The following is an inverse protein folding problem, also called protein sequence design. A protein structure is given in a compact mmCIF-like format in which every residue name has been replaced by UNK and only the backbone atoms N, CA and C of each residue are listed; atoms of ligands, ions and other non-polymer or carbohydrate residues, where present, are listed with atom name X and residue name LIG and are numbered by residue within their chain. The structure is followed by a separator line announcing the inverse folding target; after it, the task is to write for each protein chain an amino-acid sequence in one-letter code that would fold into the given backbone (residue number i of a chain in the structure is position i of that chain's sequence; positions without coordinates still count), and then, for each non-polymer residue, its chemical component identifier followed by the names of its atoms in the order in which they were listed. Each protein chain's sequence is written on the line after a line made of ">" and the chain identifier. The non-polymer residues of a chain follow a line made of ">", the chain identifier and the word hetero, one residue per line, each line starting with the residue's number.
data_IF_613303548856
#
_entry.id   IF_613303548856
#
_cell.length_a   1.000
_cell.length_b   1.000
_cell.length_c   1.000
_cell.angle_alpha   90.00
_cell.angle_beta   90.00
_cell.angle_gamma   90.00
#
_symmetry.space_group_name_H-M   'P 1'
#
loop_
_entity.id
_entity.type
_entity.pdbx_description
1 polymer ?
#
# COMPACT_ATOMS: atom_id res chain seq x y z
N UNK A 1 37.83 -15.23 -25.74
CA UNK A 1 37.67 -13.73 -25.40
C UNK A 1 37.15 -14.28 -23.74
N UNK A 2 37.91 -14.11 -22.97
CA UNK A 2 37.89 -14.49 -21.46
C UNK A 2 37.99 -12.88 -21.17
N UNK A 3 36.70 -12.72 -20.52
CA UNK A 3 36.56 -11.23 -19.66
C UNK A 3 37.17 -11.70 -18.22
N UNK A 4 38.02 -10.71 -17.92
CA UNK A 4 38.96 -10.76 -16.60
C UNK A 4 37.54 -10.07 -15.70
N UNK A 5 36.56 -9.98 -15.87
CA UNK A 5 35.32 -9.82 -14.99
C UNK A 5 34.32 -10.98 -14.84
N UNK A 6 34.36 -11.44 -13.92
CA UNK A 6 33.44 -12.51 -13.20
C UNK A 6 32.43 -11.88 -11.93
N UNK A 7 31.52 -11.93 -12.59
CA UNK A 7 30.18 -11.78 -11.54
C UNK A 7 30.02 -12.78 -10.69
N UNK A 8 30.28 -13.22 -9.55
CA UNK A 8 29.91 -14.14 -8.50
C UNK A 8 28.62 -12.90 -7.54
N UNK A 9 27.81 -14.34 -7.84
CA UNK A 9 26.94 -13.70 -6.41
C UNK A 9 27.17 -13.96 -5.06
N UNK A 10 27.50 -12.83 -4.47
CA UNK A 10 28.02 -12.96 -3.04
C UNK A 10 26.59 -13.52 -2.28
N UNK A 11 27.41 -14.24 -1.47
CA UNK A 11 26.47 -15.45 -0.65
C UNK A 11 25.63 -14.11 0.81
N UNK A 12 25.97 -13.06 0.98
CA UNK A 12 25.89 -12.57 2.34
C UNK A 12 26.34 -11.05 1.70
N UNK A 13 25.16 -10.10 1.67
CA UNK A 13 25.24 -8.70 1.46
C UNK A 13 26.38 -8.03 2.53
N UNK A 14 27.19 -7.27 2.28
CA UNK A 14 28.46 -6.61 3.18
C UNK A 14 27.16 -5.48 3.91
N UNK A 15 27.43 -5.94 5.36
CA UNK A 15 27.00 -4.96 6.81
C UNK A 15 26.66 -3.79 6.49
N UNK A 16 27.56 -2.68 5.15
CA UNK A 16 27.56 -1.48 4.67
C UNK A 16 26.51 -1.44 4.04
N UNK A 17 26.63 -2.35 2.99
CA UNK A 17 25.62 -2.46 1.87
C UNK A 17 23.83 -2.43 2.22
N UNK A 18 23.89 -2.74 3.98
CA UNK A 18 22.54 -2.59 4.12
C UNK A 18 21.97 -1.41 4.41
N UNK A 19 22.82 -0.42 5.20
CA UNK A 19 22.14 0.86 4.97
C UNK A 19 22.48 1.85 3.58
N UNK A 20 23.71 1.35 3.21
CA UNK A 20 23.93 2.50 2.08
C UNK A 20 23.21 2.31 1.20
N UNK A 21 22.51 1.09 0.61
CA UNK A 21 21.52 0.79 -0.32
C UNK A 21 20.74 1.76 0.06
N UNK A 22 19.34 1.79 1.18
CA UNK A 22 18.23 2.64 1.03
C UNK A 22 18.99 4.14 1.15
N UNK A 23 19.59 4.07 1.51
CA UNK A 23 20.18 5.39 1.99
C UNK A 23 20.62 6.47 0.37
N UNK A 24 21.50 5.56 -0.58
CA UNK A 24 21.18 5.70 -1.97
C UNK A 24 20.00 5.90 -2.69
N UNK A 25 19.19 4.90 -2.32
CA UNK A 25 17.91 5.32 -2.65
C UNK A 25 17.01 6.31 -2.87
N UNK A 26 17.13 6.86 -1.30
CA UNK A 26 16.71 8.04 -1.30
C UNK A 26 17.01 8.89 -2.09
N UNK A 27 18.43 9.23 -1.39
CA UNK A 27 19.30 10.23 -2.21
C UNK A 27 18.78 10.61 -3.90
N UNK A 28 18.88 9.25 -4.87
CA UNK A 28 18.44 9.63 -5.96
C UNK A 28 17.18 9.46 -6.30
N UNK A 29 15.89 9.38 -5.14
CA UNK A 29 14.53 9.33 -5.31
C UNK A 29 14.40 11.37 -5.30
N UNK A 30 14.97 11.76 -4.11
CA UNK A 30 15.18 13.39 -4.14
C UNK A 30 15.95 13.98 -5.13
N UNK A 31 16.83 13.77 -5.39
CA UNK A 31 17.60 13.92 -6.75
C UNK A 31 16.78 14.21 -8.07
N UNK A 32 16.21 12.59 -8.21
CA UNK A 32 15.13 12.66 -9.72
C UNK A 32 13.62 13.87 -9.58
N UNK A 33 13.46 13.67 -8.67
CA UNK A 33 12.40 14.68 -7.90
C UNK A 33 12.73 16.13 -8.20
N UNK A 34 14.30 16.60 -7.52
CA UNK A 34 14.49 17.99 -7.86
C UNK A 34 14.65 18.04 -9.31
N UNK A 35 14.97 17.60 -10.28
CA UNK A 35 15.48 17.29 -11.58
C UNK A 35 13.83 17.86 -12.40
N UNK A 36 12.99 16.66 -11.94
CA UNK A 36 11.64 17.16 -12.46
C UNK A 36 10.71 18.32 -12.19
N UNK A 37 10.73 18.77 -10.87
CA UNK A 37 10.12 19.97 -10.93
C UNK A 37 11.54 20.91 -10.94
N UNK A 38 12.31 20.78 -11.56
CA UNK A 38 13.05 22.02 -11.96
C UNK A 38 12.82 22.03 -13.65
N UNK A 39 12.49 20.74 -14.26
CA UNK A 39 12.16 20.89 -15.66
C UNK A 39 10.62 20.91 -15.87
N UNK A 40 9.80 21.19 -14.85
CA UNK A 40 8.60 21.43 -14.55
C UNK A 40 8.68 22.94 -14.12
N UNK A 41 9.67 23.97 -14.49
CA UNK A 41 9.93 25.04 -14.56
C UNK A 41 9.24 25.83 -12.75
N UNK A 42 8.90 24.63 -11.91
CA UNK A 42 8.85 25.04 -10.55
C UNK A 42 10.37 25.17 -9.94
N UNK A 43 10.37 25.98 -8.60
CA UNK A 43 11.49 25.48 -7.92
C UNK A 43 11.72 24.61 -7.05
N UNK A 44 13.14 23.43 -6.93
CA UNK A 44 13.00 22.36 -6.70
C UNK A 44 12.85 22.36 -5.00
N UNK A 45 13.74 23.74 -4.33
CA UNK A 45 13.75 23.41 -3.27
C UNK A 45 12.30 23.83 -2.47
N UNK A 46 11.59 24.81 -2.90
CA UNK A 46 10.25 24.93 -2.43
C UNK A 46 9.31 24.12 -2.48
N UNK A 47 9.11 23.08 -3.78
CA UNK A 47 9.04 21.92 -4.13
C UNK A 47 8.96 20.59 -3.69
N UNK A 48 10.49 20.16 -2.73
CA UNK A 48 10.52 19.42 -1.58
C UNK A 48 10.03 19.56 -0.26
N UNK A 49 10.36 20.86 -0.21
CA UNK A 49 9.97 21.47 1.30
C UNK A 49 8.06 21.45 1.64
N UNK A 50 7.59 21.36 0.57
CA UNK A 50 6.36 21.47 0.38
C UNK A 50 5.66 20.33 0.38
N UNK A 51 6.46 19.23 -0.25
CA UNK A 51 6.14 17.77 -0.38
C UNK A 51 6.59 16.90 1.27
N UNK A 52 7.81 17.36 1.88
CA UNK A 52 8.33 16.73 3.43
C UNK A 52 8.28 17.33 4.83
N UNK A 53 8.07 18.28 4.40
CA UNK A 53 8.18 19.51 5.64
C UNK A 53 6.74 19.88 5.87
N UNK A 54 6.45 20.34 5.13
CA UNK A 54 4.87 21.37 5.27
C UNK A 54 3.52 20.14 6.03
N UNK A 55 3.40 19.01 5.63
CA UNK A 55 3.00 18.06 5.96
C UNK A 55 3.17 17.71 7.25
N UNK A 56 4.47 18.09 7.93
CA UNK A 56 5.22 17.48 9.44
C UNK A 56 4.95 18.70 9.95
N UNK A 57 4.86 20.05 9.76
CA UNK A 57 4.90 21.35 9.98
C UNK A 57 3.46 21.58 11.05
N UNK A 58 2.14 21.14 10.78
CA UNK A 58 1.50 21.72 11.40
C UNK A 58 0.23 20.40 12.16
N UNK A 59 -0.22 20.50 12.61
CA UNK A 59 -1.37 19.55 13.20
C UNK A 59 -2.43 18.84 12.57
N UNK A 60 -2.57 20.09 11.74
CA UNK A 60 -3.56 19.44 10.33
C UNK A 60 -3.01 18.78 9.62
N UNK A 61 -1.61 18.64 9.34
CA UNK A 61 -0.88 17.95 7.90
C UNK A 61 -0.38 16.54 8.82
N UNK A 62 -0.24 16.35 10.24
CA UNK A 62 -0.34 15.34 10.87
C UNK A 62 -1.50 14.69 11.02
N UNK A 63 -2.94 15.58 11.27
CA UNK A 63 -4.28 14.41 11.34
C UNK A 63 -4.42 14.09 9.92
N UNK A 64 -3.91 14.72 8.56
CA UNK A 64 -3.80 14.49 7.02
C UNK A 64 -3.03 12.98 6.96
N UNK A 65 -1.98 13.04 7.65
CA UNK A 65 -0.84 11.78 7.30
C UNK A 65 -1.36 11.01 8.00
N UNK A 66 -2.30 10.87 9.37
CA UNK A 66 -2.88 9.96 10.07
C UNK A 66 -3.63 9.37 9.49
N UNK A 67 -4.78 10.12 9.12
CA UNK A 67 -5.96 9.56 8.06
C UNK A 67 -5.54 8.54 7.00
N UNK A 68 -4.36 8.97 6.26
CA UNK A 68 -3.74 8.50 5.35
C UNK A 68 -3.16 6.96 5.30
N UNK A 69 -2.73 7.34 6.47
CA UNK A 69 -1.45 6.13 7.02
C UNK A 69 -2.27 4.68 7.61
N UNK A 70 -3.89 5.17 8.51
CA UNK A 70 -4.45 3.91 9.06
C UNK A 70 -4.66 2.70 8.19
N UNK A 71 -5.37 3.09 7.04
CA UNK A 71 -6.02 2.00 5.82
C UNK A 71 -4.15 1.32 5.71
N UNK A 72 -3.37 2.54 5.48
CA UNK A 72 -1.95 1.63 4.66
C UNK A 72 -1.76 0.65 6.14
N UNK A 73 -1.68 0.88 7.16
CA UNK A 73 -1.71 0.19 8.79
C UNK A 73 -2.36 -0.97 8.70
N UNK A 74 -3.62 -0.96 8.72
CA UNK A 74 -4.37 -1.71 8.64
C UNK A 74 -4.01 -2.73 7.74
N UNK A 75 -4.07 -2.91 6.07
CA UNK A 75 -3.55 -3.65 5.32
C UNK A 75 -2.14 -4.60 5.45
N UNK A 76 -1.31 -3.47 5.98
CA UNK A 76 0.01 -4.16 6.42
C UNK A 76 -0.07 -5.41 7.68
N UNK A 77 -0.96 -4.92 8.87
CA UNK A 77 -0.96 -6.06 9.47
C UNK A 77 -1.87 -7.04 8.92
N UNK A 78 -2.70 -7.17 8.00
CA UNK A 78 -3.29 -8.18 7.01
C UNK A 78 -2.34 -9.53 6.22
N UNK A 79 -1.37 -8.68 5.25
CA UNK A 79 -0.32 -9.15 5.02
C UNK A 79 0.67 -9.71 5.94
N UNK A 80 1.31 -9.03 6.77
CA UNK A 80 2.01 -10.30 7.93
C UNK A 80 1.24 -11.41 7.91
N UNK A 81 0.07 -11.45 8.81
CA UNK A 81 -0.68 -12.65 8.76
C UNK A 81 -0.74 -13.46 7.37
N UNK A 82 -0.67 -12.73 6.40
CA UNK A 82 -1.03 -13.55 5.29
C UNK A 82 0.47 -14.19 5.00
N UNK A 83 1.69 -13.05 4.55
CA UNK A 83 2.87 -14.04 4.80
C UNK A 83 3.70 -14.79 5.74
N UNK A 84 2.98 -14.79 6.65
CA UNK A 84 3.12 -16.00 7.61
C UNK A 84 2.67 -17.01 7.35
N UNK A 85 1.63 -17.15 7.17
CA UNK A 85 0.87 -18.11 6.67
C UNK A 85 1.19 -18.84 5.24
N UNK A 86 1.97 -18.04 4.99
CA UNK A 86 2.94 -18.85 3.24
C UNK A 86 2.16 -18.45 2.37
N UNK A 87 0.71 -17.16 2.13
CA UNK A 87 0.09 -16.66 1.24
C UNK A 87 0.22 -15.51 0.92
N UNK A 88 0.68 -15.40 -0.64
CA UNK A 88 1.49 -14.45 -0.87
C UNK A 88 -0.08 -13.42 -2.04
N UNK A 89 -0.51 -12.66 -1.04
CA UNK A 89 -1.52 -11.42 -1.35
C UNK A 89 -1.06 -10.17 -1.79
N UNK A 90 -1.19 -10.07 -3.34
CA UNK A 90 -0.75 -9.10 -3.86
C UNK A 90 -2.30 -8.31 -4.28
N UNK A 91 -3.25 -8.38 -3.75
CA UNK A 91 -4.72 -8.25 -4.11
C UNK A 91 -5.22 -7.52 -3.09
N UNK A 92 -4.46 -7.13 -1.51
CA UNK A 92 -4.77 -6.09 -0.66
C UNK A 92 -5.76 -4.55 -0.87
N UNK A 93 -4.88 -4.22 -1.73
CA UNK A 93 -5.91 -3.05 -2.76
C UNK A 93 -7.37 -3.20 -3.00
N UNK A 94 -7.90 -4.09 -3.79
CA UNK A 94 -8.76 -5.00 -4.46
C UNK A 94 -9.85 -4.79 -3.38
N UNK A 95 -9.58 -5.55 -2.23
CA UNK A 95 -10.27 -5.78 -1.02
C UNK A 95 -10.19 -4.49 -0.35
N UNK A 96 -9.65 -3.51 0.06
CA UNK A 96 -9.60 -2.16 0.48
C UNK A 96 -11.22 -1.95 0.48
N UNK A 97 -10.82 -1.58 -1.30
CA UNK A 97 -11.87 -0.89 -2.53
C UNK A 97 -12.96 -1.29 -2.20
N UNK A 98 -13.21 -3.11 -2.33
CA UNK A 98 -14.93 -3.58 -2.00
C UNK A 98 -14.81 -3.23 -0.53
N UNK A 99 -13.91 -3.45 0.35
CA UNK A 99 -14.14 -2.64 1.73
C UNK A 99 -14.91 -1.67 1.58
N UNK A 100 -14.31 -0.70 1.21
CA UNK A 100 -14.91 0.70 0.87
C UNK A 100 -15.99 0.95 0.65
N UNK A 101 -16.12 0.43 -0.75
CA UNK A 101 -17.71 0.31 -1.35
C UNK A 101 -18.26 -0.42 -0.65
N UNK A 102 -18.52 -1.55 -0.16
CA UNK A 102 -19.75 -2.14 0.61
C UNK A 102 -19.75 -1.34 2.19
N UNK A 103 -18.90 -0.82 3.07
CA UNK A 103 -19.46 0.16 3.94
C UNK A 103 -19.99 1.29 3.92
N UNK A 104 -19.46 1.88 2.33
CA UNK A 104 -19.59 3.34 1.66
C UNK A 104 -21.62 3.47 1.43
N UNK A 105 -21.65 2.14 0.94
CA UNK A 105 -23.10 1.76 0.68
C UNK A 105 -24.20 1.69 2.03
N UNK A 106 -23.37 1.52 2.88
CA UNK A 106 -24.48 0.93 4.18
C UNK A 106 -24.15 2.50 4.67
N UNK A 107 -23.20 2.96 4.69
CA UNK A 107 -23.34 4.30 5.23
C UNK A 107 -23.79 5.53 4.37
N UNK A 108 -24.19 5.08 3.44
CA UNK A 108 -25.72 6.03 2.30
C UNK A 108 -27.15 5.81 2.85
N UNK A 109 -26.76 4.67 3.77
CA UNK A 109 -28.29 4.82 4.38
C UNK A 109 -28.73 5.12 6.02
N UNK A 110 -27.60 5.48 6.36
CA UNK A 110 -27.80 6.57 7.90
C UNK A 110 -28.52 7.98 7.21
N UNK A 111 -29.56 8.42 8.19
CA UNK A 111 -30.09 9.63 8.46
C UNK A 111 -29.80 9.85 9.64
N UNK A 112 -31.02 11.22 9.79
CA UNK A 112 -30.83 11.90 10.98
C UNK A 112 -30.81 11.20 12.31
N UNK A 113 -31.35 10.86 12.79
CA UNK A 113 -32.11 9.71 13.68
C UNK A 113 -30.73 8.47 13.79
N UNK A 114 -30.17 8.04 13.09
CA UNK A 114 -29.26 7.18 12.86
C UNK A 114 -28.12 7.54 14.44
N UNK A 115 -28.17 6.42 15.04
CA UNK A 115 -27.08 6.38 16.47
C UNK A 115 -25.16 5.98 16.09
N UNK A 116 -24.86 6.29 16.89
CA UNK A 116 -23.33 6.01 16.62
C UNK A 116 -22.90 4.66 16.45
N UNK A 117 -24.10 3.50 16.92
CA UNK A 117 -23.86 2.27 16.85
C UNK A 117 -23.50 2.07 15.44
N UNK A 118 -24.11 2.34 14.26
CA UNK A 118 -24.59 2.31 13.17
C UNK A 118 -22.76 2.25 12.71
N UNK A 119 -22.21 3.26 13.01
CA UNK A 119 -20.76 3.07 12.83
C UNK A 119 -20.21 1.79 12.50
N UNK A 120 -20.66 0.79 13.48
CA UNK A 120 -20.38 -0.43 14.03
C UNK A 120 -20.51 -1.54 12.74
N UNK A 121 -22.32 -0.96 12.08
CA UNK A 121 -22.48 -1.89 10.95
C UNK A 121 -21.96 -1.51 10.02
N UNK A 122 -21.51 -0.16 9.12
CA UNK A 122 -20.62 0.40 8.17
C UNK A 122 -19.44 -0.12 8.40
N UNK A 123 -18.47 -0.99 9.75
CA UNK A 123 -17.31 -1.24 10.11
C UNK A 123 -17.35 -3.05 9.58
N UNK A 124 -18.50 -3.38 9.74
CA UNK A 124 -18.66 -5.01 9.74
C UNK A 124 -18.79 -5.27 7.95
N UNK A 125 -19.78 -4.00 7.60
CA UNK A 125 -20.22 -4.45 6.03
C UNK A 125 -18.53 -4.21 5.19
N UNK A 126 -17.85 -3.48 5.36
CA UNK A 126 -16.59 -3.01 5.07
C UNK A 126 -15.72 -4.18 5.19
N UNK A 127 -15.66 -4.89 6.40
CA UNK A 127 -14.75 -5.89 6.91
C UNK A 127 -15.53 -7.28 5.52
N UNK A 128 -16.82 -7.53 5.85
CA UNK A 128 -17.34 -8.48 5.00
C UNK A 128 -16.91 -8.36 3.62
N UNK A 129 -17.04 -7.01 2.69
CA UNK A 129 -16.77 -6.57 1.70
C UNK A 129 -15.24 -7.04 1.56
N UNK A 130 -14.63 -6.63 1.78
CA UNK A 130 -13.11 -6.96 1.85
C UNK A 130 -13.12 -8.42 1.99
N UNK A 131 -13.57 -9.18 2.96
CA UNK A 131 -13.12 -10.53 3.09
C UNK A 131 -13.91 -11.55 1.75
N UNK A 132 -14.98 -11.15 1.64
CA UNK A 132 -15.92 -11.46 0.30
C UNK A 132 -14.66 -11.46 -0.81
N UNK A 133 -14.02 -10.59 -1.27
CA UNK A 133 -13.43 -9.90 -2.42
C UNK A 133 -11.92 -11.08 -2.15
N UNK A 134 -11.53 -11.42 -1.03
CA UNK A 134 -10.51 -11.80 -0.47
C UNK A 134 -10.40 -13.34 -0.89
N UNK A 135 -12.08 -14.02 -0.56
CA UNK A 135 -11.99 -14.97 -0.20
C UNK A 135 -12.35 -15.98 -1.85
N UNK A 136 -12.74 -14.98 -2.91
CA UNK A 136 -12.59 -15.24 -4.00
C UNK A 136 -11.06 -15.70 -4.67
N UNK A 137 -9.76 -15.51 -4.42
CA UNK A 137 -8.47 -15.64 -3.91
C UNK A 137 -8.33 -17.06 -3.56
N UNK A 138 -8.78 -16.74 -2.54
CA UNK A 138 -8.62 -18.25 -1.25
C UNK A 138 -9.65 -19.26 -1.99
N UNK A 139 -10.55 -19.09 -2.56
CA UNK A 139 -11.23 -20.06 -3.03
C UNK A 139 -10.90 -20.87 -4.40
N UNK A 140 -10.35 -19.86 -5.44
CA UNK A 140 -9.46 -20.09 -6.67
C UNK A 140 -8.35 -20.58 -6.37
N UNK A 141 -7.61 -20.69 -5.54
CA UNK A 141 -6.40 -20.81 -4.60
C UNK A 141 -6.91 -22.40 -4.66
N UNK A 142 -7.70 -23.01 -3.57
CA UNK A 142 -8.27 -24.67 -2.85
C UNK A 142 -8.64 -25.47 -4.17
N UNK A 143 -9.60 -24.54 -4.62
CA UNK A 143 -10.81 -25.74 -5.37
C UNK A 143 -10.06 -25.60 -6.91
N UNK A 144 -9.01 -25.02 -7.98
CA UNK A 144 -8.53 -24.84 -8.64
C UNK A 144 -7.09 -24.80 -8.47
N UNK A 145 -6.28 -24.81 -7.65
CA UNK A 145 -5.11 -24.66 -7.20
C UNK A 145 -4.35 -23.77 -8.34
N UNK A 146 -4.85 -22.59 -8.03
CA UNK A 146 -4.41 -21.24 -9.13
C UNK A 146 -3.34 -20.94 -8.31
N UNK A 147 -2.59 -19.96 -9.28
CA UNK A 147 -1.89 -19.37 -8.53
C UNK A 147 -2.63 -18.24 -7.75
N UNK A 148 -1.80 -17.99 -6.48
CA UNK A 148 -2.60 -17.02 -5.94
C UNK A 148 -2.05 -15.64 -6.06
N UNK A 149 -1.02 -15.49 -6.53
CA UNK A 149 0.00 -14.35 -7.02
C UNK A 149 -0.52 -13.74 -7.87
N UNK A 150 -1.07 -14.38 -9.08
CA UNK A 150 -1.69 -14.27 -10.07
C UNK A 150 -2.81 -13.67 -9.89
N UNK A 151 -3.39 -14.61 -9.52
CA UNK A 151 -5.42 -14.50 -9.16
C UNK A 151 -5.59 -12.97 -8.10
N UNK A 152 -4.75 -12.72 -6.80
CA UNK A 152 -4.47 -11.86 -6.71
C UNK A 152 -3.98 -10.68 -7.08
N UNK A 153 -3.30 -10.94 -8.33
CA UNK A 153 -2.82 -9.00 -8.81
C UNK A 153 -4.22 -9.14 -9.36
N UNK A 154 -4.08 -9.82 -10.53
CA UNK A 154 -5.42 -9.74 -11.56
C UNK A 154 -6.76 -9.29 -10.74
N UNK A 155 -7.35 -9.25 -9.58
CA UNK A 155 -8.48 -9.67 -8.73
C UNK A 155 -8.19 -7.98 -8.19
N UNK A 156 -7.08 -7.77 -8.01
CA UNK A 156 -6.44 -6.70 -7.02
C UNK A 156 -6.59 -5.22 -8.21
N UNK A 157 -6.36 -4.97 -9.29
CA UNK A 157 -6.50 -4.75 -10.54
C UNK A 157 -7.91 -4.77 -11.09
N UNK A 158 -9.01 -5.50 -10.89
CA UNK A 158 -10.37 -5.24 -11.90
C UNK A 158 -10.85 -4.31 -11.84
N UNK A 159 -10.56 -2.91 -11.40
CA UNK A 159 -11.19 -1.61 -11.46
C UNK A 159 -10.62 -1.00 -11.89
N UNK A 160 -9.38 -1.04 -12.89
CA UNK A 160 -8.34 0.21 -13.32
C UNK A 160 -8.39 -0.11 -14.72
#
# INVERSE_FOLDING_TARGET
>A
MNFPIQMTARPEPARSLRWASPAAALLLTVLTGAVLFALLGQDPLVALRTFFVEPLATVRGWSEVAVKMTPLLLCSVGLVVCFRANVWNIGAEGQLIAGAITGGAVALCADQATGPAFVILVMLASALGGAVWGGITALLRHRFHANEILVSLKIGRAHV
#
